data_IF_759328287139
#
_entry.id   IF_759328287139
#
_cell.length_a   1.000
_cell.length_b   1.000
_cell.length_c   1.000
_cell.angle_alpha   90.00
_cell.angle_beta   90.00
_cell.angle_gamma   90.00
#
_symmetry.space_group_name_H-M   'P 1'
#
loop_
_entity.id
_entity.type
_entity.pdbx_description
1 polymer ?
#
# COMPACT_ATOMS: atom_id res chain seq x y z
N UNK A 1 -38.63 55.89 -24.97
CA UNK A 1 -38.06 56.05 -23.22
C UNK A 1 -36.70 56.10 -23.31
N UNK A 2 -36.09 57.03 -22.70
CA UNK A 2 -34.66 57.48 -23.46
C UNK A 2 -33.47 57.21 -22.06
N UNK A 3 -32.10 57.66 -22.42
CA UNK A 3 -31.27 57.56 -22.12
C UNK A 3 -30.44 56.73 -21.04
N UNK A 4 -29.23 56.31 -20.57
CA UNK A 4 -27.94 57.24 -21.41
C UNK A 4 -26.47 56.44 -21.63
N UNK A 5 -25.60 56.71 -22.26
CA UNK A 5 -23.92 55.93 -22.23
C UNK A 5 -23.67 56.01 -20.56
N UNK A 6 -22.76 54.83 -20.77
CA UNK A 6 -21.68 55.82 -19.92
C UNK A 6 -20.42 54.79 -19.78
N UNK A 7 -19.41 55.22 -20.54
CA UNK A 7 -17.87 54.60 -21.05
C UNK A 7 -17.36 54.59 -19.64
N UNK A 8 -16.72 53.85 -19.15
CA UNK A 8 -15.26 54.15 -18.12
C UNK A 8 -14.23 53.05 -18.25
N UNK A 9 -13.14 53.43 -18.78
CA UNK A 9 -11.43 52.56 -19.39
C UNK A 9 -11.35 52.41 -18.44
N UNK A 10 -9.92 50.93 -18.56
CA UNK A 10 -8.80 50.83 -18.08
C UNK A 10 -9.14 50.04 -16.29
N UNK A 11 -8.71 48.37 -16.67
CA UNK A 11 -7.08 48.38 -16.27
C UNK A 11 -6.78 46.81 -16.73
N UNK A 12 -5.33 46.12 -17.31
CA UNK A 12 -5.43 45.13 -17.54
C UNK A 12 -4.53 44.97 -16.38
N UNK A 13 -4.44 43.41 -15.70
CA UNK A 13 -3.54 42.65 -14.87
C UNK A 13 -3.70 41.11 -14.78
N UNK A 14 -2.88 40.76 -15.40
CA UNK A 14 -2.22 39.48 -15.43
C UNK A 14 -2.50 38.96 -13.64
N UNK A 15 -3.51 37.49 -13.75
CA UNK A 15 -3.25 36.85 -12.53
C UNK A 15 -3.23 35.41 -12.87
N UNK A 16 -2.51 34.65 -13.15
CA UNK A 16 -2.28 33.06 -12.85
C UNK A 16 -3.43 32.50 -11.57
N UNK A 17 -4.50 32.08 -11.79
CA UNK A 17 -5.42 30.83 -11.29
C UNK A 17 -4.27 29.67 -11.02
N UNK A 18 -3.38 29.67 -10.32
CA UNK A 18 -3.23 28.68 -9.79
C UNK A 18 -3.88 28.24 -8.43
N UNK A 19 -4.58 26.91 -8.57
CA UNK A 19 -5.54 26.42 -7.04
C UNK A 19 -4.43 26.16 -5.98
N UNK A 20 -4.40 26.65 -4.47
CA UNK A 20 -3.74 26.14 -3.88
C UNK A 20 -3.87 24.74 -3.43
N UNK A 21 -2.10 23.92 -3.67
CA UNK A 21 -2.12 22.25 -3.32
C UNK A 21 -2.81 22.59 -1.73
N UNK A 22 -3.79 21.18 -1.53
CA UNK A 22 -3.69 20.60 -0.32
C UNK A 22 -2.88 20.13 0.45
N UNK A 23 -2.14 20.64 1.41
CA UNK A 23 -1.20 19.68 2.06
C UNK A 23 -1.96 18.69 3.44
N UNK A 24 -1.88 17.27 3.41
CA UNK A 24 -2.87 16.92 4.17
C UNK A 24 -1.75 17.27 5.35
N UNK A 25 -2.58 18.00 6.50
CA UNK A 25 -2.17 17.63 7.60
C UNK A 25 -2.49 16.40 8.50
N UNK A 26 -1.31 15.66 9.14
CA UNK A 26 -1.39 14.61 9.63
C UNK A 26 -1.83 15.30 11.04
N UNK A 27 -2.93 15.09 11.71
CA UNK A 27 -3.18 15.06 13.13
C UNK A 27 -3.17 13.83 14.41
N UNK A 28 -2.34 13.81 14.72
CA UNK A 28 -2.59 12.64 15.47
C UNK A 28 -3.09 13.25 16.99
N UNK A 29 -4.05 12.67 17.31
CA UNK A 29 -4.87 13.06 19.02
C UNK A 29 -3.92 11.93 19.97
N UNK A 30 -3.27 12.83 20.67
CA UNK A 30 -2.96 12.44 22.23
C UNK A 30 -4.38 11.79 23.02
N UNK A 31 -4.62 11.01 23.51
CA UNK A 31 -5.75 10.86 24.01
C UNK A 31 -4.66 9.45 25.40
N UNK A 32 -4.53 9.72 26.29
CA UNK A 32 -4.22 9.04 27.70
C UNK A 32 -5.56 8.78 28.76
N UNK A 33 -5.10 7.74 28.93
CA UNK A 33 -5.97 6.94 30.06
C UNK A 33 -6.91 5.74 29.52
N UNK A 34 -6.11 4.21 29.97
CA UNK A 34 -7.14 3.35 30.60
C UNK A 34 -8.13 2.61 29.50
N UNK A 35 -8.19 1.70 29.15
CA UNK A 35 -9.15 0.56 29.17
C UNK A 35 -8.23 -1.02 28.38
N UNK A 36 -8.34 -1.78 28.97
CA UNK A 36 -7.89 -2.95 29.40
C UNK A 36 -7.18 -3.85 27.68
N UNK A 37 -6.11 -4.15 27.44
CA UNK A 37 -5.08 -4.35 26.50
C UNK A 37 -5.38 -5.87 26.09
N UNK A 38 -6.77 -5.53 24.90
CA UNK A 38 -7.04 -6.64 23.95
C UNK A 38 -5.73 -6.66 22.97
N UNK A 39 -4.66 -7.87 23.31
CA UNK A 39 -3.69 -8.34 22.42
C UNK A 39 -4.56 -8.21 21.15
N UNK A 40 -3.65 -7.17 20.08
CA UNK A 40 -4.29 -7.24 18.36
C UNK A 40 -3.21 -8.95 18.15
N UNK A 41 -4.10 -9.54 17.73
CA UNK A 41 -3.95 -11.04 17.42
C UNK A 41 -3.11 -10.91 15.82
N UNK A 42 -3.09 -9.37 15.08
CA UNK A 42 -2.32 -9.41 14.13
C UNK A 42 -0.21 -9.43 14.36
N UNK A 43 -0.49 -8.86 15.66
CA UNK A 43 1.07 -8.42 15.39
C UNK A 43 1.64 -9.36 16.37
N UNK A 44 2.83 -9.69 15.10
CA UNK A 44 4.19 -10.12 16.53
C UNK A 44 5.43 -8.86 17.03
N UNK A 45 4.81 -9.04 18.22
CA UNK A 45 6.10 -8.03 18.80
C UNK A 45 7.43 -8.43 18.52
N UNK A 46 8.05 -8.45 17.82
CA UNK A 46 9.62 -8.71 17.51
C UNK A 46 10.24 -6.97 16.72
N UNK A 47 10.05 -5.65 17.44
CA UNK A 47 10.05 -4.73 17.03
C UNK A 47 11.96 -4.50 17.01
N UNK A 48 12.77 -5.26 15.91
CA UNK A 48 14.55 -5.61 15.91
C UNK A 48 14.92 -5.00 17.14
N UNK A 49 14.91 -5.55 17.92
CA UNK A 49 14.94 -5.43 19.48
C UNK A 49 16.34 -4.85 19.92
N UNK A 50 17.09 -5.15 19.20
CA UNK A 50 18.47 -4.00 19.31
C UNK A 50 19.09 -3.00 18.63
N UNK A 51 18.21 -2.79 17.46
CA UNK A 51 19.09 -1.52 16.93
C UNK A 51 18.31 -0.43 16.69
N UNK A 52 19.49 0.86 16.96
CA UNK A 52 19.15 2.13 17.12
C UNK A 52 18.06 2.57 16.20
N UNK A 53 17.70 3.96 16.01
CA UNK A 53 16.74 4.28 15.64
C UNK A 53 18.28 5.08 14.37
N UNK A 54 19.00 5.95 14.72
CA UNK A 54 20.69 5.74 14.58
C UNK A 54 21.16 4.71 13.06
N UNK A 55 21.33 3.35 13.54
CA UNK A 55 21.56 2.43 12.83
C UNK A 55 20.51 2.35 11.70
N UNK A 56 18.71 2.53 12.09
CA UNK A 56 17.98 2.62 11.17
C UNK A 56 17.89 3.41 9.95
N UNK A 57 18.54 4.23 10.52
CA UNK A 57 18.41 6.06 9.71
C UNK A 57 19.75 5.58 8.33
N UNK A 58 20.79 4.87 9.32
CA UNK A 58 22.32 4.36 8.26
C UNK A 58 21.89 3.47 7.21
N UNK A 59 21.23 2.39 7.70
CA UNK A 59 20.29 1.90 6.72
C UNK A 59 19.61 2.34 5.54
N UNK A 60 18.57 3.11 5.87
CA UNK A 60 18.09 3.38 5.13
C UNK A 60 18.47 4.39 3.97
N UNK A 61 19.94 5.09 4.42
CA UNK A 61 21.01 5.42 3.55
C UNK A 61 21.65 5.00 2.50
N UNK A 62 21.91 3.40 3.01
CA UNK A 62 22.51 2.36 2.30
C UNK A 62 21.60 2.22 1.24
N UNK A 63 20.36 1.46 1.93
CA UNK A 63 19.52 0.84 0.88
C UNK A 63 19.15 1.97 -0.22
N UNK A 64 19.12 3.34 0.19
CA UNK A 64 18.11 4.65 -1.02
C UNK A 64 19.84 4.33 -1.72
N UNK A 65 21.18 4.46 -1.59
CA UNK A 65 22.52 4.38 -2.40
C UNK A 65 22.44 3.54 -3.30
N UNK A 66 22.13 2.17 -2.67
CA UNK A 66 22.10 0.70 -3.43
C UNK A 66 21.11 0.82 -4.34
N UNK A 67 19.55 1.36 -4.15
CA UNK A 67 18.70 1.28 -5.08
C UNK A 67 18.97 2.45 -6.18
N UNK A 68 19.61 3.58 -5.87
CA UNK A 68 19.84 4.17 -7.05
C UNK A 68 20.70 3.65 -8.02
N UNK A 69 21.70 2.46 -7.82
CA UNK A 69 22.64 2.06 -8.43
C UNK A 69 22.58 1.01 -9.05
N UNK A 70 20.86 0.53 -8.56
CA UNK A 70 20.70 -1.12 -9.45
C UNK A 70 20.23 -0.65 -11.04
N UNK A 71 21.13 -1.25 -11.89
CA UNK A 71 21.00 -0.90 -12.79
C UNK A 71 20.18 -2.34 -13.70
N UNK A 72 19.07 -2.35 -13.37
CA UNK A 72 17.76 -3.64 -13.86
C UNK A 72 16.54 -3.02 -14.36
N UNK A 73 15.98 -3.61 -14.95
CA UNK A 73 14.94 -3.63 -15.69
C UNK A 73 14.04 -3.63 -15.23
N UNK A 74 13.87 -4.33 -13.92
CA UNK A 74 12.80 -4.31 -12.80
C UNK A 74 12.54 -3.92 -12.27
N UNK A 75 13.78 -2.94 -12.01
CA UNK A 75 13.74 -1.53 -10.67
C UNK A 75 12.31 -1.71 -10.23
N UNK A 76 12.14 -2.17 -8.23
CA UNK A 76 10.84 -1.52 -8.32
C UNK A 76 10.85 -0.06 -7.89
N UNK A 77 9.37 0.10 -7.62
CA UNK A 77 8.77 1.48 -7.49
C UNK A 77 8.96 1.81 -6.20
N UNK A 78 10.04 2.74 -5.57
CA UNK A 78 10.06 2.84 -4.28
C UNK A 78 10.19 4.43 -3.88
N UNK A 79 9.93 4.80 -2.44
CA UNK A 79 9.96 6.08 -2.37
C UNK A 79 10.58 5.72 -0.65
N UNK A 80 11.92 6.53 -0.71
CA UNK A 80 12.46 6.67 0.82
C UNK A 80 12.35 7.72 0.84
N UNK A 81 11.54 7.87 2.31
CA UNK A 81 11.01 8.67 3.24
C UNK A 81 11.85 8.88 4.55
N UNK A 82 12.21 10.61 4.80
CA UNK A 82 12.81 10.89 5.86
C UNK A 82 13.00 11.33 6.93
N UNK A 83 11.98 12.24 6.56
CA UNK A 83 10.84 13.11 7.03
C UNK A 83 9.46 12.91 7.06
N UNK A 84 8.62 13.58 7.67
CA UNK A 84 7.24 13.80 7.28
C UNK A 84 7.08 15.04 6.41
N UNK A 85 8.09 15.46 5.75
CA UNK A 85 7.63 16.94 4.86
C UNK A 85 8.02 15.99 3.51
N UNK A 86 8.16 15.10 3.19
CA UNK A 86 8.25 14.25 1.76
C UNK A 86 7.42 14.35 1.14
N UNK A 87 6.82 16.05 0.21
CA UNK A 87 5.73 15.45 -0.57
C UNK A 87 6.19 14.37 -1.79
N UNK A 88 5.20 13.28 -2.15
CA UNK A 88 4.83 12.60 -2.72
C UNK A 88 3.65 12.49 -3.38
N UNK A 89 3.49 12.65 -5.04
CA UNK A 89 2.66 12.36 -5.61
C UNK A 89 1.30 11.34 -5.86
N UNK A 90 0.82 11.96 -5.77
CA UNK A 90 -0.35 10.44 -5.79
C UNK A 90 -1.30 10.45 -4.29
N UNK A 91 -1.99 9.61 -4.27
CA UNK A 91 -2.87 9.39 -2.89
C UNK A 91 -2.63 7.73 -2.26
N UNK A 92 -2.36 8.36 -0.85
CA UNK A 92 -2.26 6.69 -0.50
C UNK A 92 -3.61 5.73 -0.59
N UNK A 93 -3.03 4.19 -0.73
CA UNK A 93 -3.70 3.10 -0.50
C UNK A 93 -4.92 2.87 -0.01
N UNK A 94 -4.80 3.53 0.95
CA UNK A 94 -5.51 4.15 2.28
C UNK A 94 -6.87 4.95 1.64
N UNK A 95 -6.96 6.14 1.31
CA UNK A 95 -7.55 7.14 0.61
C UNK A 95 -7.87 6.47 -0.97
N UNK A 96 -7.22 5.89 -1.43
CA UNK A 96 -7.80 5.36 -2.82
C UNK A 96 -8.87 4.34 -2.45
N UNK A 97 -8.66 3.34 -1.57
CA UNK A 97 -9.73 2.34 -1.02
C UNK A 97 -11.17 3.40 -0.29
N UNK A 98 -10.68 4.28 0.49
CA UNK A 98 -11.91 5.46 0.95
C UNK A 98 -13.03 6.02 -0.11
N UNK A 99 -11.88 6.00 -1.11
CA UNK A 99 -12.36 6.74 -1.83
C UNK A 99 -13.30 6.36 -2.99
N UNK A 100 -13.17 5.00 -3.37
CA UNK A 100 -13.42 3.36 -4.02
C UNK A 100 -14.68 3.20 -3.02
N UNK A 101 -14.67 3.49 -1.63
CA UNK A 101 -16.19 3.03 -0.74
C UNK A 101 -16.16 1.06 -0.61
N UNK A 102 -16.87 0.71 -0.30
CA UNK A 102 -16.71 -0.73 0.75
C UNK A 102 -16.90 -1.69 -0.67
N UNK A 103 -16.72 -1.51 -1.87
CA UNK A 103 -16.39 -2.28 -2.98
C UNK A 103 -14.76 -3.11 -3.46
N UNK A 104 -15.16 -3.95 -3.93
CA UNK A 104 -13.03 -4.61 -4.28
C UNK A 104 -13.04 -3.49 -5.62
N UNK A 105 -11.52 -3.31 -5.26
CA UNK A 105 -10.63 -2.90 -6.55
C UNK A 105 -11.33 -4.27 -7.86
N UNK A 106 -11.42 -3.74 -8.92
CA UNK A 106 -10.87 -5.02 -10.16
C UNK A 106 -9.46 -5.55 -9.96
N UNK A 107 -9.90 -6.67 -10.43
CA UNK A 107 -8.18 -7.80 -10.35
C UNK A 107 -7.28 -7.17 -10.62
N UNK A 108 -7.39 -7.05 -11.80
CA UNK A 108 -6.12 -6.41 -12.59
C UNK A 108 -5.62 -5.16 -12.19
N UNK A 109 -6.29 -4.45 -11.02
CA UNK A 109 -5.73 -3.02 -10.80
C UNK A 109 -5.10 -3.58 -9.41
N UNK A 110 -5.77 -4.72 -8.51
CA UNK A 110 -5.36 -5.08 -7.30
C UNK A 110 -3.94 -5.92 -7.70
N UNK A 111 -3.92 -6.63 -8.73
CA UNK A 111 -2.51 -7.22 -9.39
C UNK A 111 -1.66 -6.45 -9.74
N UNK A 112 -1.76 -5.25 -10.08
CA UNK A 112 -0.85 -4.44 -10.23
C UNK A 112 -0.45 -3.35 -9.36
N UNK A 113 -1.45 -3.33 -8.31
CA UNK A 113 -0.86 -2.39 -7.16
C UNK A 113 -0.05 -3.73 -6.21
N UNK A 114 -0.52 -4.80 -6.36
CA UNK A 114 0.28 -6.46 -5.54
C UNK A 114 1.78 -6.65 -6.33
N UNK A 115 1.57 -6.62 -7.69
CA UNK A 115 2.81 -6.77 -8.43
C UNK A 115 4.27 -5.48 -8.03
N UNK A 116 3.75 -3.99 -7.88
CA UNK A 116 4.63 -3.41 -7.24
C UNK A 116 5.46 -3.51 -5.88
N UNK A 117 4.29 -3.58 -5.36
CA UNK A 117 4.64 -3.95 -3.39
C UNK A 117 5.19 -4.89 -3.14
N UNK A 118 4.96 -6.10 -3.76
CA UNK A 118 6.07 -7.30 -4.13
C UNK A 118 7.42 -7.47 -4.52
N UNK A 119 7.29 -6.58 -5.64
CA UNK A 119 8.84 -6.01 -6.21
C UNK A 119 9.41 -5.81 -4.84
N UNK A 120 8.72 -4.45 -4.17
CA UNK A 120 9.48 -3.93 -3.44
C UNK A 120 10.17 -4.72 -2.19
N UNK A 121 8.96 -5.39 -1.68
CA UNK A 121 9.47 -6.23 -0.27
C UNK A 121 10.26 -7.68 -0.73
N UNK A 122 10.25 -7.88 -2.08
CA UNK A 122 11.28 -8.91 -2.75
C UNK A 122 12.57 -8.29 -2.79
N UNK A 123 12.79 -6.92 -3.05
CA UNK A 123 13.89 -6.25 -2.95
C UNK A 123 15.00 -5.97 -1.65
N UNK A 124 14.19 -5.91 -0.74
CA UNK A 124 14.07 -5.87 0.84
C UNK A 124 14.74 -7.30 1.26
N UNK A 125 13.72 -7.84 1.02
CA UNK A 125 14.05 -9.83 1.41
C UNK A 125 15.53 -9.98 1.09
N UNK A 126 15.60 -10.01 -0.11
CA UNK A 126 16.89 -10.15 -0.71
C UNK A 126 18.21 -9.19 0.05
N UNK A 127 18.11 -8.74 0.27
CA UNK A 127 18.88 -7.95 1.40
C UNK A 127 19.22 -8.05 3.05
N UNK A 128 17.51 -9.04 3.17
CA UNK A 128 18.03 -9.52 4.42
C UNK A 128 17.62 -8.45 5.50
N UNK A 129 16.85 -7.03 4.86
CA UNK A 129 15.91 -6.09 5.14
C UNK A 129 14.42 -6.55 4.80
N UNK A 130 13.81 -6.08 6.56
CA UNK A 130 12.25 -6.32 6.54
C UNK A 130 11.64 -4.84 6.80
N UNK A 131 10.38 -5.03 6.07
CA UNK A 131 9.72 -3.45 6.03
C UNK A 131 9.35 -3.04 7.18
N UNK A 132 8.53 -3.98 8.10
CA UNK A 132 8.67 -3.45 9.27
C UNK A 132 7.17 -2.88 9.96
N UNK A 133 7.21 -2.00 8.43
CA UNK A 133 5.79 -1.23 8.62
C UNK A 133 4.82 -1.28 7.13
N UNK A 134 4.64 -2.34 6.68
CA UNK A 134 3.62 -2.35 5.86
C UNK A 134 2.13 -2.11 6.19
N UNK A 135 1.41 -0.76 5.68
CA UNK A 135 -0.09 -1.19 6.17
C UNK A 135 -0.31 -0.11 4.69
N UNK A 136 -1.98 -0.03 4.79
CA UNK A 136 -2.51 0.91 3.62
C UNK A 136 -2.25 2.32 3.54
N UNK A 137 -1.19 2.83 4.25
CA UNK A 137 -0.53 4.32 3.94
C UNK A 137 1.15 3.86 3.26
N UNK A 138 1.83 2.98 3.89
CA UNK A 138 2.56 2.35 3.12
C UNK A 138 2.82 2.53 1.84
N UNK A 139 1.38 2.64 0.91
CA UNK A 139 1.26 2.47 -0.30
C UNK A 139 0.91 3.92 -1.21
N UNK A 140 1.57 4.12 -2.10
CA UNK A 140 1.39 5.21 -2.88
C UNK A 140 0.74 5.17 -4.02
N UNK A 141 -0.82 5.45 -4.62
CA UNK A 141 -1.49 5.09 -6.09
C UNK A 141 -1.13 6.39 -6.46
N UNK A 142 -0.57 6.89 -8.05
CA UNK A 142 -0.88 7.20 -8.56
C UNK A 142 -2.35 7.35 -9.27
N UNK A 143 -3.03 7.76 -10.41
CA UNK A 143 -4.20 8.20 -11.15
C UNK A 143 -3.60 7.42 -12.24
N UNK A 144 -2.92 6.71 -12.56
CA UNK A 144 -3.04 5.50 -13.78
C UNK A 144 -2.72 3.97 -12.14
N UNK A 145 -3.27 4.02 -11.33
CA UNK A 145 -3.23 2.77 -10.52
C UNK A 145 -1.30 2.18 -10.69
N UNK A 146 -0.82 3.47 -11.07
CA UNK A 146 1.18 2.64 -10.56
C UNK A 146 1.27 3.42 -9.01
N UNK A 147 1.48 1.37 -8.18
CA UNK A 147 2.21 1.93 -6.83
C UNK A 147 3.69 1.69 -6.97
N UNK A 148 3.80 2.50 -5.65
CA UNK A 148 5.01 3.40 -4.57
C UNK A 148 4.79 2.72 -3.34
N UNK A 149 5.87 1.56 -2.68
CA UNK A 149 5.74 1.54 -1.59
C UNK A 149 7.18 2.88 -0.55
N UNK A 150 6.43 2.50 0.63
CA UNK A 150 7.37 3.72 0.83
C UNK A 150 8.27 3.34 2.09
N UNK A 151 9.32 3.11 2.04
CA UNK A 151 10.72 2.91 2.81
C UNK A 151 10.81 3.88 3.73
N UNK A 152 10.76 3.80 5.18
CA UNK A 152 11.36 4.94 6.13
C UNK A 152 11.57 3.87 6.82
N UNK A 153 12.52 4.69 7.95
CA UNK A 153 13.55 4.00 9.33
C UNK A 153 12.65 3.02 9.89
N UNK A 154 11.27 2.55 9.81
CA UNK A 154 10.37 1.02 10.77
C UNK A 154 11.47 -0.19 10.31
N UNK A 155 12.45 -0.03 8.95
CA UNK A 155 12.74 -0.96 8.61
C UNK A 155 14.13 -1.52 9.59
N UNK A 156 14.54 -2.75 9.13
CA UNK A 156 15.18 -3.19 10.09
C UNK A 156 16.09 -4.42 9.45
N UNK A 157 17.47 -4.62 9.76
CA UNK A 157 17.72 -5.79 8.94
C UNK A 157 17.98 -7.38 10.11
N UNK A 158 17.47 -8.43 9.15
CA UNK A 158 17.00 -9.52 10.10
C UNK A 158 18.65 -10.67 10.01
N UNK A 159 18.92 -11.22 10.84
CA UNK A 159 19.55 -12.41 10.41
C UNK A 159 19.32 -13.61 9.80
N UNK A 160 19.89 -14.14 9.28
CA UNK A 160 19.52 -15.78 9.12
C UNK A 160 18.86 -16.87 10.48
N UNK A 161 18.06 -16.84 11.04
CA UNK A 161 17.44 -16.83 12.30
C UNK A 161 16.13 -17.12 12.07
N UNK A 162 15.37 -18.24 12.74
CA UNK A 162 14.00 -18.34 13.20
C UNK A 162 13.20 -16.65 12.85
N UNK A 163 13.74 -16.46 14.14
CA UNK A 163 12.86 -14.79 14.43
C UNK A 163 12.83 -14.33 12.76
N UNK A 164 14.21 -14.26 12.03
CA UNK A 164 14.39 -13.26 10.79
C UNK A 164 13.37 -13.56 9.51
N UNK A 165 12.90 -15.34 9.80
CA UNK A 165 11.99 -16.04 8.92
C UNK A 165 10.20 -15.42 9.30
N UNK A 166 10.13 -15.45 10.93
CA UNK A 166 9.16 -15.05 10.80
C UNK A 166 8.66 -13.71 10.48
N UNK A 167 9.85 -12.44 10.76
CA UNK A 167 9.88 -11.13 10.59
C UNK A 167 9.56 -11.26 8.72
N UNK A 168 10.27 -11.79 8.16
CA UNK A 168 9.91 -11.92 6.53
C UNK A 168 8.29 -12.30 6.08
N UNK A 169 7.85 -13.54 7.25
CA UNK A 169 6.39 -13.72 7.06
C UNK A 169 5.55 -12.64 7.39
N UNK A 170 5.63 -12.10 8.39
CA UNK A 170 4.98 -11.18 8.69
C UNK A 170 5.22 -9.88 7.60
N UNK A 171 5.95 -9.15 7.18
CA UNK A 171 5.33 -8.48 5.83
C UNK A 171 4.54 -9.45 4.46
N UNK A 172 4.97 -10.27 4.42
CA UNK A 172 3.88 -10.85 3.62
C UNK A 172 2.80 -10.99 4.30
N UNK A 173 2.48 -11.68 5.47
CA UNK A 173 0.88 -11.08 5.97
C UNK A 173 0.31 -10.12 6.00
N UNK A 174 1.15 -8.83 6.08
CA UNK A 174 0.66 -7.65 5.92
C UNK A 174 0.36 -7.38 4.20
N UNK A 175 1.39 -7.77 3.91
CA UNK A 175 0.84 -7.55 1.86
C UNK A 175 -0.58 -8.52 1.33
N UNK A 176 -1.00 -9.77 2.69
CA UNK A 176 -1.98 -10.55 2.55
C UNK A 176 -3.30 -9.39 3.03
N UNK A 177 -2.93 -8.61 3.80
CA UNK A 177 -4.09 -7.84 4.42
C UNK A 177 -4.66 -6.72 3.27
N UNK A 178 -3.64 -5.98 2.16
CA UNK A 178 -3.80 -5.46 1.20
C UNK A 178 -4.39 -5.95 0.37
N UNK A 179 -3.75 -7.05 -0.33
CA UNK A 179 -4.85 -7.85 -1.48
C UNK A 179 -5.90 -7.92 -0.94
N UNK A 180 -6.05 -8.91 0.46
CA UNK A 180 -7.50 -9.24 0.85
C UNK A 180 -8.76 -7.81 0.95
N UNK A 181 -8.28 -6.80 1.17
CA UNK A 181 -9.06 -5.89 1.20
C UNK A 181 -9.27 -4.61 -0.33
N UNK A 182 -8.45 -4.83 -0.98
CA UNK A 182 -8.19 -5.22 -2.31
C UNK A 182 -9.25 -5.54 -3.08
N UNK A 183 -9.32 -6.96 -3.02
CA UNK A 183 -10.02 -8.26 -4.00
C UNK A 183 -11.66 -7.82 -3.21
N UNK A 184 -11.60 -7.77 -1.68
CA UNK A 184 -13.36 -8.59 -1.32
C UNK A 184 -14.04 -6.83 -0.69
N UNK A 185 -13.11 -5.58 -0.78
CA UNK A 185 -13.88 -4.55 -0.03
C UNK A 185 -14.01 -4.77 1.56
N UNK A 186 -13.43 -5.35 1.98
CA UNK A 186 -13.29 -5.58 3.40
C UNK A 186 -12.37 -6.09 4.36
N UNK A 187 -11.90 -5.17 5.65
CA UNK A 187 -10.88 -5.81 6.29
C UNK A 187 -11.32 -7.35 6.67
N UNK A 188 -9.60 -8.23 6.85
CA UNK A 188 -9.93 -9.53 7.38
C UNK A 188 -10.00 -9.23 8.43
N UNK A 189 -10.81 -10.51 8.88
CA UNK A 189 -11.17 -10.64 10.46
C UNK A 189 -10.61 -12.32 10.80
N UNK A 190 -10.06 -12.46 11.87
CA UNK A 190 -9.21 -13.61 12.13
C UNK A 190 -10.30 -14.70 13.61
N UNK A 191 -10.34 -15.51 13.98
CA UNK A 191 -10.42 -16.15 15.10
C UNK A 191 -9.43 -16.03 16.14
N UNK A 192 -10.04 -16.67 17.13
CA UNK A 192 -8.78 -17.00 18.45
C UNK A 192 -7.93 -18.08 18.07
N UNK A 193 -8.09 -19.21 16.68
CA UNK A 193 -7.00 -19.72 16.41
C UNK A 193 -5.87 -19.13 15.05
N UNK A 194 -6.20 -17.89 14.79
CA UNK A 194 -5.34 -17.08 13.85
C UNK A 194 -5.84 -17.22 12.47
N UNK A 195 -7.32 -17.89 11.94
CA UNK A 195 -7.84 -18.25 11.08
C UNK A 195 -8.75 -17.11 10.15
N UNK A 196 -8.15 -17.10 9.02
CA UNK A 196 -9.26 -16.07 8.74
C UNK A 196 -10.71 -16.21 8.40
N UNK A 197 -11.79 -15.84 9.14
CA UNK A 197 -13.05 -16.02 9.34
C UNK A 197 -14.05 -14.86 8.34
N UNK A 198 -14.90 -15.59 7.79
CA UNK A 198 -15.85 -14.35 6.81
C UNK A 198 -15.25 -14.92 5.56
N UNK A 199 -15.86 -14.14 4.78
CA UNK A 199 -15.26 -13.98 3.22
C UNK A 199 -16.04 -12.99 2.06
N UNK A 200 -15.62 -12.63 0.89
CA UNK A 200 -16.23 -11.71 0.13
C UNK A 200 -17.95 -11.61 0.32
N UNK A 201 -18.46 -11.16 -0.07
CA UNK A 201 -20.20 -11.17 -0.40
C UNK A 201 -20.19 -12.22 -0.84
N UNK A 202 -21.53 -12.97 -1.08
CA UNK A 202 -21.85 -14.12 -2.02
C UNK A 202 -22.01 -13.35 -3.15
N UNK A 203 -22.72 -12.00 -3.02
CA UNK A 203 -22.91 -11.28 -4.17
C UNK A 203 -21.23 -10.71 -5.10
N UNK A 204 -20.62 -11.48 -4.93
CA UNK A 204 -19.31 -10.52 -5.37
C UNK A 204 -18.51 -11.55 -6.05
N UNK A 205 -18.45 -11.42 -7.35
CA UNK A 205 -17.53 -12.44 -7.91
C UNK A 205 -16.03 -11.86 -7.52
N UNK A 206 -15.24 -12.76 -7.03
CA UNK A 206 -13.48 -12.75 -6.89
C UNK A 206 -12.92 -14.57 -7.18
N UNK A 207 -12.02 -13.91 -8.15
CA UNK A 207 -11.49 -15.53 -8.50
C UNK A 207 -10.67 -16.33 -7.51
N UNK A 208 -11.25 -17.38 -7.67
CA UNK A 208 -10.46 -18.36 -6.53
C UNK A 208 -8.90 -18.37 -5.88
N UNK A 209 -8.29 -18.16 -7.53
CA UNK A 209 -7.17 -18.03 -7.46
C UNK A 209 -6.66 -16.97 -6.75
N UNK A 210 -6.97 -15.67 -6.84
CA UNK A 210 -6.71 -14.32 -5.60
C UNK A 210 -7.36 -14.20 -4.29
N UNK A 211 -8.27 -15.42 -4.08
CA UNK A 211 -8.62 -15.47 -3.08
C UNK A 211 -7.58 -16.39 -2.08
N UNK A 212 -7.04 -17.28 -2.93
CA UNK A 212 -6.65 -18.46 -2.12
C UNK A 212 -4.95 -17.71 -1.88
N UNK A 213 -4.34 -17.43 -3.00
CA UNK A 213 -3.25 -15.93 -2.96
C UNK A 213 -3.13 -15.08 -1.64
N UNK A 214 -4.75 -14.74 -1.26
CA UNK A 214 -4.79 -13.81 -0.02
C UNK A 214 -4.77 -14.62 0.68
N UNK A 215 -5.26 -15.66 0.93
CA UNK A 215 -5.23 -17.31 2.14
C UNK A 215 -3.72 -17.15 2.22
N UNK A 216 -3.65 -17.68 1.64
CA UNK A 216 -1.85 -18.09 1.50
C UNK A 216 -0.79 -17.11 2.12
N UNK A 217 -1.14 -16.10 1.67
CA UNK A 217 -0.30 -14.86 2.66
C UNK A 217 -0.49 -14.97 3.96
N UNK A 218 -1.62 -14.57 4.35
CA UNK A 218 -2.78 -14.32 5.65
C UNK A 218 -2.27 -15.82 6.23
N UNK A 219 -1.33 -16.38 6.05
CA UNK A 219 -1.30 -17.61 6.94
C UNK A 219 0.59 -17.40 7.82
N UNK A 220 0.15 -17.79 9.03
CA UNK A 220 1.55 -17.60 9.60
C UNK A 220 2.39 -18.54 10.34
N UNK A 221 2.51 -19.95 9.40
CA UNK A 221 3.30 -20.56 9.29
C UNK A 221 4.46 -20.87 9.31
N UNK A 222 5.52 -20.66 9.71
CA UNK A 222 7.38 -20.97 9.90
C UNK A 222 7.80 -21.94 9.43
N UNK A 223 6.61 -22.47 9.95
CA UNK A 223 7.13 -24.35 8.82
C UNK A 223 7.22 -24.50 7.44
N UNK A 224 6.47 -23.59 6.87
CA UNK A 224 5.88 -23.48 5.70
C UNK A 224 5.75 -22.19 5.16
N UNK A 225 6.57 -21.44 5.42
CA UNK A 225 6.81 -19.72 5.45
C UNK A 225 5.74 -19.43 4.22
N UNK A 226 5.24 -18.47 3.87
CA UNK A 226 4.66 -17.89 2.56
C UNK A 226 5.99 -16.67 2.17
N UNK A 227 6.25 -17.06 1.52
CA UNK A 227 7.79 -16.27 0.79
C UNK A 227 6.94 -15.02 -0.47
N UNK A 228 7.63 -13.92 -0.17
CA UNK A 228 7.21 -12.91 -1.06
C UNK A 228 7.81 -13.32 -2.66
N UNK A 229 8.52 -14.01 -2.98
CA UNK A 229 8.91 -14.61 -4.46
C UNK A 229 7.47 -15.96 -4.96
N UNK A 230 7.39 -16.30 -3.81
CA UNK A 230 5.45 -16.77 -4.20
C UNK A 230 4.47 -16.11 -4.83
N UNK A 231 4.47 -15.24 -4.18
CA UNK A 231 3.35 -14.08 -4.08
C UNK A 231 3.74 -13.26 -5.63
N UNK A 232 5.06 -13.04 -5.82
CA UNK A 232 5.08 -12.57 -7.21
C UNK A 232 5.10 -13.12 -8.47
N UNK A 233 5.31 -14.25 -8.34
CA UNK A 233 5.52 -15.32 -9.48
C UNK A 233 4.47 -16.51 -9.56
N UNK A 234 3.09 -16.18 -8.88
CA UNK A 234 2.04 -16.57 -8.57
C UNK A 234 1.00 -16.94 -9.87
N UNK A 235 0.42 -17.44 -9.93
CA UNK A 235 -0.24 -17.74 -11.95
C UNK A 235 -1.53 -16.45 -11.72
N UNK A 236 -2.08 -16.04 -10.42
CA UNK A 236 -2.99 -15.00 -10.81
C UNK A 236 -2.38 -13.87 -11.14
N UNK A 237 -1.50 -13.48 -10.16
CA UNK A 237 -0.94 -12.20 -10.82
C UNK A 237 -0.09 -12.65 -12.40
N UNK A 238 -0.03 -13.57 -12.88
CA UNK A 238 0.75 -13.40 -14.61
C UNK A 238 -1.11 -13.65 -15.32
N UNK A 239 -1.38 -14.01 -15.11
CA UNK A 239 -3.40 -14.37 -15.65
C UNK A 239 -3.86 -12.58 -15.78
N UNK A 240 -4.03 -12.33 -14.88
CA UNK A 240 -4.08 -10.91 -14.73
C UNK A 240 -3.32 -10.03 -15.67
N UNK A 241 -2.29 -9.86 -15.89
CA UNK A 241 -1.43 -9.57 -16.95
C UNK A 241 -1.78 -9.45 -18.35
N UNK A 242 -1.67 -11.37 -18.27
CA UNK A 242 -2.26 -11.37 -19.80
C UNK A 242 -3.66 -11.12 -20.71
N UNK A 243 -4.59 -11.37 -19.67
CA UNK A 243 -6.08 -10.59 -19.28
C UNK A 243 -6.76 -9.99 -18.78
N UNK A 244 -6.13 -8.36 -19.01
CA UNK A 244 -6.62 -7.54 -18.42
C UNK A 244 -8.56 -7.58 -18.61
N UNK A 245 -9.23 -7.41 -17.78
CA UNK A 245 -10.70 -7.74 -18.08
C UNK A 245 -11.46 -6.73 -18.87
N UNK A 246 -11.61 -6.54 -19.98
CA UNK A 246 -12.14 -5.49 -20.90
C UNK A 246 -13.26 -4.93 -20.28
N UNK A 247 -13.09 -3.43 -20.00
CA UNK A 247 -14.55 -2.83 -19.49
C UNK A 247 -15.42 -2.49 -20.21
N UNK A 248 -16.86 -2.70 -20.44
CA UNK A 248 -17.78 -2.13 -21.01
C UNK A 248 -17.63 -1.10 -20.08
N UNK A 249 -16.85 0.63 -19.62
CA UNK A 249 -17.23 1.85 -19.63
C UNK A 249 -19.01 1.94 -19.89
N UNK A 250 -19.67 1.62 -19.09
CA UNK A 250 -21.01 2.60 -19.32
C UNK A 250 -20.68 4.33 -19.47
N UNK A 251 -20.78 5.07 -20.87
CA UNK A 251 -21.04 6.23 -20.80
C UNK A 251 -21.30 7.25 -19.69
N UNK A 252 -21.18 7.99 -19.60
CA UNK A 252 -21.36 8.68 -17.95
C UNK A 252 -22.99 9.15 -18.19
N UNK A 253 -23.58 8.65 -17.19
CA UNK A 253 -24.88 8.73 -16.90
C UNK A 253 -25.32 10.03 -16.63
N UNK A 254 -25.61 11.05 -18.20
CA UNK A 254 -25.74 12.58 -17.85
C UNK A 254 -27.38 12.46 -17.80
N UNK A 255 -27.82 12.84 -16.34
CA UNK A 255 -29.05 12.80 -15.89
C UNK A 255 -29.78 13.97 -17.06
N UNK A 256 -30.64 13.72 -17.82
CA UNK A 256 -31.40 14.75 -18.22
C UNK A 256 -32.26 15.51 -17.08
#
# INVERSE_FOLDING_TARGET
MSYSDAFDDIESTDSSSRAPLRTAKYDIPMANAANATKADLTEYVDNGVGESLEERQALLEELKAEYMNLLDKDKPELIFVQNETDAVEGDTLEDLLRRHGPFPLEEHIAAKILRSVSSAVMFLHSREVVHGGLDFNSVIVDSHFNAKTIITTTIYRTKRSSLGVKAKVEDVFHVGLLLYRMITGKTAKFDNEGRLIGGPSPYLRVSEKGLKLAEFMLTKSVRFPPTIGRVRYSEWLEECEDNPPVFVLFPDYVPE
#
